data_IF_549898606962
#
_entry.id   IF_549898606962
#
_cell.length_a   1.000
_cell.length_b   1.000
_cell.length_c   1.000
_cell.angle_alpha   90.00
_cell.angle_beta   90.00
_cell.angle_gamma   90.00
#
_symmetry.space_group_name_H-M   'P 1'
#
loop_
_entity.id
_entity.type
_entity.pdbx_description
1 polymer ?
#
# COMPACT_ATOMS: atom_id res chain seq x y z
N UNK A 1 14.85 -11.04 -8.81
CA UNK A 1 13.62 -10.85 -8.71
C UNK A 1 12.63 -11.48 -7.61
N UNK A 2 12.44 -12.98 -7.69
CA UNK A 2 12.10 -13.91 -6.85
C UNK A 2 12.57 -13.86 -5.09
N UNK A 3 14.07 -13.27 -4.95
CA UNK A 3 14.08 -13.36 -3.86
C UNK A 3 14.11 -12.43 -3.05
N UNK A 4 14.12 -11.12 -3.43
CA UNK A 4 13.26 -9.95 -3.01
C UNK A 4 12.08 -10.13 -2.19
N UNK A 5 11.10 -10.22 -3.17
CA UNK A 5 9.40 -10.84 -2.55
C UNK A 5 9.14 -12.00 -1.11
N UNK A 6 10.53 -12.28 -1.21
CA UNK A 6 10.79 -13.23 0.05
C UNK A 6 11.26 -13.08 1.54
N UNK A 7 11.47 -11.75 1.33
CA UNK A 7 12.38 -10.98 2.44
C UNK A 7 11.65 -10.44 3.00
N UNK A 8 10.11 -9.81 2.45
CA UNK A 8 9.34 -8.61 3.04
C UNK A 8 8.42 -8.78 3.80
N UNK A 9 8.54 -8.16 4.55
CA UNK A 9 7.64 -8.52 6.28
C UNK A 9 7.03 -7.24 6.40
N UNK A 10 6.77 -6.11 5.71
CA UNK A 10 5.64 -5.24 5.99
C UNK A 10 5.46 -4.16 4.22
N UNK A 11 4.12 -4.69 4.17
CA UNK A 11 3.62 -3.26 3.20
C UNK A 11 3.02 -1.98 3.87
N UNK A 12 3.47 -1.21 3.18
CA UNK A 12 3.44 0.31 3.01
C UNK A 12 2.60 0.76 2.05
N UNK A 13 1.21 1.07 2.25
CA UNK A 13 0.35 1.66 1.28
C UNK A 13 -0.19 2.81 0.90
N UNK A 14 -0.30 3.77 0.30
CA UNK A 14 -0.94 5.15 0.37
C UNK A 14 -2.58 3.87 -0.02
N UNK A 15 -3.42 5.05 0.14
CA UNK A 15 -4.61 5.07 -0.25
C UNK A 15 -5.36 5.63 -1.02
N UNK A 16 -5.64 6.55 -1.58
CA UNK A 16 -5.77 7.33 -2.95
C UNK A 16 -4.93 7.37 -3.84
N UNK A 17 -5.50 6.41 -4.82
CA UNK A 17 -4.41 5.92 -5.87
C UNK A 17 -4.26 4.71 -6.26
N UNK A 18 -4.12 4.24 -5.00
CA UNK A 18 -3.89 2.59 -4.58
C UNK A 18 -4.76 1.81 -4.40
N UNK A 19 -5.34 1.95 -2.96
CA UNK A 19 -6.92 1.39 -2.50
C UNK A 19 -7.92 1.97 -3.25
N UNK A 20 -7.82 3.22 -3.49
CA UNK A 20 -8.93 3.69 -4.62
C UNK A 20 -9.03 4.05 -5.67
N UNK A 21 -9.55 4.70 -6.27
CA UNK A 21 -9.43 5.07 -8.20
C UNK A 21 -8.83 6.35 -8.12
N UNK A 22 -8.80 6.85 -7.02
CA UNK A 22 -8.22 8.20 -6.57
C UNK A 22 -9.53 9.59 -6.91
N UNK A 23 -10.52 9.20 -7.16
CA UNK A 23 -11.40 9.83 -7.36
C UNK A 23 -12.39 9.59 -6.16
N UNK A 24 -12.67 11.03 -5.97
CA UNK A 24 -13.83 11.18 -4.75
C UNK A 24 -15.35 12.22 -5.30
N UNK A 25 -16.39 11.63 -4.38
CA UNK A 25 -17.79 12.05 -4.51
C UNK A 25 -17.77 12.90 -3.55
N UNK A 26 -18.18 14.06 -3.69
CA UNK A 26 -18.48 15.35 -2.52
C UNK A 26 -20.13 15.72 -2.49
N UNK A 27 -20.72 15.81 -1.64
CA UNK A 27 -21.77 16.24 -1.67
C UNK A 27 -21.96 17.93 -1.40
N UNK A 28 -22.99 18.83 -1.54
CA UNK A 28 -22.69 19.99 -0.53
C UNK A 28 -22.92 20.27 0.35
N UNK A 29 -22.62 19.58 1.10
CA UNK A 29 -22.02 19.51 2.73
C UNK A 29 -20.72 19.34 2.91
N UNK A 30 -19.94 19.52 1.73
CA UNK A 30 -18.73 18.83 1.37
C UNK A 30 -17.89 17.76 2.50
N UNK A 31 -19.09 16.43 2.57
CA UNK A 31 -18.63 14.77 2.93
C UNK A 31 -18.23 13.94 1.60
N UNK A 32 -17.60 13.57 1.70
CA UNK A 32 -16.37 13.05 0.74
C UNK A 32 -17.23 11.06 0.62
N UNK A 33 -17.05 10.65 -0.25
CA UNK A 33 -17.11 9.16 -0.47
C UNK A 33 -16.06 8.67 -1.32
N UNK A 34 -15.65 7.82 -1.22
CA UNK A 34 -14.49 6.84 -2.51
C UNK A 34 -15.20 5.53 -2.30
N UNK A 35 -14.70 4.67 -3.38
CA UNK A 35 -14.76 3.66 -3.89
C UNK A 35 -13.69 2.44 -3.80
N UNK A 36 -13.58 1.63 -3.55
CA UNK A 36 -12.69 0.64 -2.45
C UNK A 36 -13.33 -0.59 -3.11
N UNK A 37 -11.62 -1.72 -3.25
CA UNK A 37 -12.45 -3.20 -3.50
C UNK A 37 -12.43 -3.97 -2.59
N UNK A 38 -13.27 -5.07 -2.33
CA UNK A 38 -13.24 -5.98 -2.08
C UNK A 38 -12.59 -6.92 -1.83
N UNK A 39 -11.96 -6.88 -3.18
CA UNK A 39 -10.25 -8.12 -3.31
C UNK A 39 -8.96 -8.22 -2.44
N UNK A 40 -9.25 -6.30 -1.94
CA UNK A 40 -8.21 -5.89 -0.97
C UNK A 40 -8.16 -6.39 0.33
N UNK A 41 -9.51 -6.82 0.92
CA UNK A 41 -10.05 -7.68 1.74
C UNK A 41 -9.18 -8.88 1.92
N UNK A 42 -9.48 -9.47 0.60
CA UNK A 42 -9.59 -10.87 0.84
C UNK A 42 -7.43 -11.20 0.69
N UNK A 43 -6.97 -10.01 0.13
CA UNK A 43 -5.22 -10.02 0.56
C UNK A 43 -4.65 -9.73 1.67
N UNK A 44 -5.37 -9.02 2.37
CA UNK A 44 -5.18 -8.98 4.33
C UNK A 44 -5.04 -10.61 4.89
N UNK A 45 -5.92 -11.17 4.48
CA UNK A 45 -6.38 -12.72 4.83
C UNK A 45 -4.80 -13.26 4.26
N UNK A 46 -4.21 -13.57 3.14
CA UNK A 46 -3.33 -13.84 2.48
C UNK A 46 -2.37 -13.42 2.55
N UNK A 47 -1.80 -11.71 3.67
CA UNK A 47 -0.58 -11.21 3.71
C UNK A 47 -0.68 -12.03 5.21
N UNK A 48 -1.44 -12.03 6.41
CA UNK A 48 -1.64 -12.27 7.31
C UNK A 48 -1.16 -13.75 7.21
N UNK A 49 -1.43 -14.66 6.23
CA UNK A 49 -1.14 -16.29 6.78
C UNK A 49 0.26 -16.17 6.22
N UNK A 50 0.96 -15.22 5.69
CA UNK A 50 2.53 -15.24 5.33
C UNK A 50 3.44 -14.37 6.26
N UNK A 51 2.49 -13.71 7.58
CA UNK A 51 3.31 -12.89 8.22
C UNK A 51 3.66 -11.92 7.86
N UNK A 52 2.65 -11.29 7.21
CA UNK A 52 3.43 -10.02 6.24
C UNK A 52 1.81 -9.13 6.91
N UNK A 53 2.35 -7.57 7.62
CA UNK A 53 2.03 -6.53 7.76
C UNK A 53 1.76 -5.88 7.05
N UNK A 54 0.42 -5.01 6.56
CA UNK A 54 0.01 -4.20 5.83
C UNK A 54 -0.33 -2.69 6.61
N UNK A 55 0.34 -1.35 5.81
CA UNK A 55 -0.26 -0.20 7.37
C UNK A 55 -0.02 0.56 6.02
N UNK A 56 -1.47 1.67 6.07
CA UNK A 56 -1.57 2.27 5.72
C UNK A 56 -1.15 3.73 6.04
N UNK A 57 -0.11 4.38 5.14
CA UNK A 57 0.20 5.61 5.31
C UNK A 57 -0.26 7.20 4.08
N UNK A 58 -0.95 7.52 5.04
CA UNK A 58 -2.16 9.29 3.88
C UNK A 58 -1.22 10.24 4.15
N UNK A 59 -1.60 11.35 3.79
CA UNK A 59 -1.35 12.53 3.73
C UNK A 59 -2.89 13.43 4.09
N UNK A 60 -3.59 12.37 4.02
CA UNK A 60 -5.16 13.00 4.08
C UNK A 60 -5.61 12.74 5.43
N UNK A 61 -6.59 13.78 5.79
CA UNK A 61 -6.96 13.90 7.22
C UNK A 61 -8.77 13.31 7.20
N UNK A 62 -8.46 12.14 6.41
CA UNK A 62 -10.28 11.70 6.03
C UNK A 62 -10.96 10.52 7.01
N UNK A 63 -11.59 10.52 7.38
CA UNK A 63 -12.71 9.06 8.36
C UNK A 63 -12.89 8.27 7.64
N UNK A 64 -12.91 8.28 6.00
CA UNK A 64 -13.09 7.50 5.23
C UNK A 64 -11.95 6.45 5.22
N UNK A 65 -10.93 6.75 5.27
CA UNK A 65 -9.27 5.91 5.36
C UNK A 65 -9.03 5.25 6.46
N UNK A 66 -10.14 6.15 8.03
CA UNK A 66 -9.69 4.82 9.04
C UNK A 66 -10.78 3.99 9.33
N UNK A 67 -12.29 4.16 8.71
CA UNK A 67 -13.46 3.58 8.62
C UNK A 67 -12.64 2.19 7.50
N UNK A 68 -11.99 2.44 6.54
CA UNK A 68 -11.91 0.98 5.86
C UNK A 68 -10.90 0.35 6.66
N UNK A 69 -10.01 1.40 7.30
CA UNK A 69 -8.52 0.53 8.28
C UNK A 69 -9.25 -1.04 9.08
N UNK A 70 -10.04 0.50 10.15
CA UNK A 70 -10.57 -0.57 10.86
C UNK A 70 -11.55 -1.97 10.23
N UNK A 71 -12.21 -2.10 9.25
CA UNK A 71 -12.91 -3.05 9.02
C UNK A 71 -11.69 -3.96 8.09
N UNK A 72 -10.73 -3.06 7.77
CA UNK A 72 -9.70 -4.44 7.33
C UNK A 72 -8.91 -4.91 8.93
N UNK A 73 -8.93 -4.03 9.70
CA UNK A 73 -8.25 -4.60 11.02
C UNK A 73 -6.81 -3.96 10.73
N UNK A 74 -6.56 -3.30 10.10
CA UNK A 74 -5.08 -2.85 9.88
C UNK A 74 -4.74 -1.58 10.59
N UNK A 75 -3.53 -1.25 10.46
CA UNK A 75 -3.17 0.27 11.24
C UNK A 75 -2.65 1.13 9.87
N UNK A 76 -3.24 2.15 10.60
CA UNK A 76 -3.49 3.67 9.72
C UNK A 76 -2.75 4.64 10.08
N UNK A 77 -1.74 5.29 9.46
CA UNK A 77 -1.07 6.45 10.40
C UNK A 77 -1.57 7.85 8.76
N UNK A 78 -2.85 8.76 9.91
CA UNK A 78 -2.98 9.47 8.28
C UNK A 78 -2.36 11.29 9.34
N UNK A 79 -2.58 12.15 8.33
CA UNK A 79 -2.34 13.80 8.55
C UNK A 79 -0.43 13.45 8.34
N UNK A 80 0.13 12.84 7.45
CA UNK A 80 1.63 12.46 7.64
C UNK A 80 1.98 13.50 6.42
N UNK A 81 2.33 14.49 6.94
CA UNK A 81 3.25 15.61 6.03
C UNK A 81 5.06 14.93 5.39
N UNK A 82 5.17 13.71 5.55
CA UNK A 82 6.47 13.78 5.63
C UNK A 82 6.74 12.03 5.56
N UNK A 83 5.86 11.38 4.77
CA UNK A 83 6.19 9.97 4.54
C UNK A 83 7.68 9.19 4.62
N UNK A 84 8.24 9.47 4.09
CA UNK A 84 10.05 9.33 4.29
C UNK A 84 10.20 9.22 5.70
N UNK A 85 9.74 10.22 6.33
CA UNK A 85 10.39 9.88 8.20
C UNK A 85 9.05 9.12 8.72
N UNK A 86 7.79 9.36 8.70
CA UNK A 86 7.11 8.62 8.90
C UNK A 86 7.11 6.86 8.81
N UNK A 87 7.87 6.46 7.64
CA UNK A 87 8.46 5.59 7.59
C UNK A 87 9.52 4.82 8.14
N UNK A 88 10.43 5.85 7.87
CA UNK A 88 11.55 5.33 9.08
C UNK A 88 11.15 5.41 10.31
N UNK A 89 10.84 5.97 11.12
CA UNK A 89 10.32 5.98 12.62
C UNK A 89 9.24 4.52 13.02
N UNK A 90 8.43 4.25 11.95
CA UNK A 90 7.90 3.27 12.37
C UNK A 90 8.81 2.43 11.90
N UNK A 91 9.96 1.47 10.72
CA UNK A 91 10.27 0.52 10.61
C UNK A 91 11.60 0.61 12.01
N UNK A 92 12.29 1.51 12.34
CA UNK A 92 12.94 1.68 13.59
C UNK A 92 12.35 1.03 14.94
N UNK A 93 10.74 1.79 15.17
CA UNK A 93 10.63 1.56 16.41
C UNK A 93 10.08 -0.15 16.51
N UNK A 94 9.72 -0.71 15.29
CA UNK A 94 9.76 -2.45 14.91
C UNK A 94 10.93 -3.09 14.79
N UNK A 95 11.89 -2.70 14.69
CA UNK A 95 12.98 -3.48 14.39
C UNK A 95 13.51 -3.78 12.79
N UNK A 96 12.57 -3.47 11.89
CA UNK A 96 11.98 -3.62 10.50
C UNK A 96 13.22 -2.95 9.28
N UNK A 97 13.84 -3.94 9.09
CA UNK A 97 14.85 -3.31 7.76
C UNK A 97 14.00 -2.64 6.60
N UNK A 98 14.63 -1.32 6.59
CA UNK A 98 13.55 -1.01 5.36
C UNK A 98 13.87 -2.08 3.82
N UNK A 99 14.73 -2.58 4.03
CA UNK A 99 15.22 -3.55 2.63
C UNK A 99 14.12 -4.34 2.83
N UNK A 100 13.36 -4.90 3.70
CA UNK A 100 12.30 -5.59 3.98
C UNK A 100 10.70 -5.25 3.94
N UNK A 101 10.69 -4.11 3.45
CA UNK A 101 9.50 -3.49 3.26
C UNK A 101 9.37 -3.14 1.66
N UNK A 102 8.08 -3.59 1.45
CA UNK A 102 7.62 -3.26 0.13
C UNK A 102 6.46 -1.63 0.13
N UNK A 103 6.63 -1.10 -0.86
CA UNK A 103 5.83 0.35 -0.87
C UNK A 103 5.34 0.61 -1.84
N UNK A 104 3.98 1.01 -1.61
CA UNK A 104 2.86 1.03 -2.91
C UNK A 104 2.37 2.57 -2.97
N UNK A 105 2.99 3.08 -3.63
CA UNK A 105 2.44 4.50 -3.94
C UNK A 105 1.79 5.10 -5.56
N UNK A 106 1.60 6.18 -5.74
CA UNK A 106 1.30 6.25 -7.22
C UNK A 106 1.19 7.64 -7.32
N UNK A 107 1.59 8.36 -6.42
CA UNK A 107 2.16 10.02 -6.91
C UNK A 107 3.57 10.48 -6.24
N UNK A 108 3.68 11.55 -6.30
CA UNK A 108 5.17 12.36 -6.21
C UNK A 108 5.27 12.52 -4.42
N UNK A 109 3.76 12.45 -3.69
CA UNK A 109 3.88 12.38 -1.91
C UNK A 109 4.88 10.80 -1.75
N UNK A 110 4.74 10.09 -2.20
CA UNK A 110 4.83 8.69 -2.53
C UNK A 110 6.57 9.00 -2.33
N UNK A 111 7.44 9.93 -3.40
CA UNK A 111 8.52 9.18 -4.13
C UNK A 111 9.52 8.97 -2.95
N UNK A 112 9.72 9.90 -1.50
CA UNK A 112 10.70 9.86 -1.09
C UNK A 112 10.73 8.71 -0.20
N UNK A 113 9.61 8.17 0.18
CA UNK A 113 9.05 7.20 0.83
C UNK A 113 9.74 5.57 0.38
N UNK A 114 9.56 5.93 -1.12
CA UNK A 114 9.46 4.66 -2.06
C UNK A 114 11.12 4.01 -2.45
N UNK A 115 11.95 5.65 -2.47
CA UNK A 115 13.27 5.33 -2.43
C UNK A 115 13.83 4.64 -1.42
N UNK A 116 13.47 5.08 -0.01
CA UNK A 116 13.54 3.72 1.31
C UNK A 116 13.42 2.51 1.02
N UNK A 117 12.09 2.28 0.59
CA UNK A 117 12.05 0.68 0.93
C UNK A 117 12.83 0.01 -0.42
N UNK A 118 12.77 -1.48 0.31
CA UNK A 118 13.07 -2.71 -0.52
C UNK A 118 12.66 -2.92 -1.79
N UNK A 119 11.02 -2.68 -1.79
CA UNK A 119 10.39 -2.92 -3.10
C UNK A 119 9.61 -1.72 -3.29
N UNK A 120 9.85 -1.22 -4.47
CA UNK A 120 8.72 0.30 -4.91
C UNK A 120 7.75 -0.51 -5.69
N UNK A 121 6.58 0.02 -5.44
CA UNK A 121 5.15 -0.71 -5.98
C UNK A 121 4.54 0.58 -6.56
N UNK A 122 4.00 0.56 -7.81
CA UNK A 122 2.70 1.63 -8.16
C UNK A 122 1.77 0.31 -9.02
N UNK A 123 0.70 1.19 -9.01
CA UNK A 123 -0.36 0.87 -9.85
C UNK A 123 -0.42 1.58 -11.27
N UNK A 124 -0.83 0.40 -12.05
CA UNK A 124 -0.76 0.86 -13.59
C UNK A 124 -1.18 2.34 -13.94
N UNK A 125 -1.70 2.42 -13.62
CA UNK A 125 -2.69 4.26 -13.69
C UNK A 125 -1.70 5.36 -12.55
N UNK A 126 -0.68 4.86 -12.05
CA UNK A 126 0.00 5.57 -11.18
C UNK A 126 0.94 6.72 -12.12
N UNK A 127 0.82 7.90 -11.72
CA UNK A 127 1.94 8.96 -12.60
C UNK A 127 3.55 8.37 -12.88
N UNK A 128 4.09 9.22 -14.03
CA UNK A 128 5.18 8.63 -14.43
C UNK A 128 6.85 8.77 -13.28
N UNK A 129 6.40 9.94 -12.65
CA UNK A 129 7.49 10.21 -11.55
C UNK A 129 7.56 8.95 -10.53
N UNK A 130 6.49 8.26 -10.09
CA UNK A 130 7.07 6.98 -8.92
C UNK A 130 7.04 6.07 -10.32
N UNK A 131 6.42 5.78 -11.66
CA UNK A 131 6.38 4.81 -12.51
C UNK A 131 8.08 4.69 -12.56
N UNK A 132 8.49 5.44 -12.94
CA UNK A 132 10.64 5.70 -13.30
C UNK A 132 11.32 4.90 -12.25
N UNK A 133 10.88 5.54 -10.91
CA UNK A 133 11.56 4.20 -9.79
C UNK A 133 11.04 3.03 -9.41
N UNK A 134 9.96 2.66 -10.10
CA UNK A 134 9.31 1.59 -9.69
C UNK A 134 10.00 -0.08 -9.84
N UNK A 135 10.01 -1.04 -8.82
CA UNK A 135 10.07 -2.27 -9.26
C UNK A 135 9.79 -3.13 -10.16
N UNK A 136 8.33 -2.87 -9.78
CA UNK A 136 6.90 -3.28 -10.13
C UNK A 136 5.89 -2.73 -10.34
N UNK A 137 5.38 -2.59 -11.12
CA UNK A 137 4.37 -2.04 -12.34
C UNK A 137 3.03 -2.89 -11.87
N UNK A 138 1.68 -2.85 -11.49
CA UNK A 138 0.52 -3.52 -11.29
C UNK A 138 -0.11 -3.73 -12.74
N UNK A 139 -0.52 -4.70 -12.88
CA UNK A 139 -2.03 -4.75 -13.81
C UNK A 139 -3.02 -3.94 -13.43
N UNK A 140 -3.35 -4.73 -12.11
CA UNK A 140 -4.56 -3.19 -12.14
C UNK A 140 -4.19 -2.11 -11.24
N UNK A 141 -5.01 -1.32 -11.82
CA UNK A 141 -5.18 0.21 -11.36
C UNK A 141 -5.53 0.52 -9.86
N UNK A 142 -5.44 1.85 -9.33
CA UNK A 142 -5.72 2.13 -8.21
C UNK A 142 -7.41 1.88 -7.86
N UNK A 143 -7.33 1.38 -6.85
CA UNK A 143 -8.90 1.00 -6.58
C UNK A 143 -9.53 -0.42 -7.13
N UNK A 144 -8.58 -1.09 -7.63
CA UNK A 144 -8.96 -2.20 -8.55
C UNK A 144 -8.56 -3.72 -8.32
N UNK A 145 -8.28 -3.90 -6.82
CA UNK A 145 -7.22 -5.22 -6.32
C UNK A 145 -5.89 -4.98 -6.40
N UNK A 146 -5.27 -3.69 -6.14
CA UNK A 146 -3.68 -3.71 -5.95
C UNK A 146 -3.38 -4.55 -5.27
N UNK A 147 -3.85 -4.27 -3.75
CA UNK A 147 -2.93 -4.72 -3.04
C UNK A 147 -3.45 -6.65 -2.75
N UNK A 148 -4.53 -7.12 -3.72
CA UNK A 148 -4.71 -8.32 -4.01
C UNK A 148 -4.15 -8.79 -4.86
N UNK A 149 -3.19 -7.95 -6.19
CA UNK A 149 -1.95 -8.64 -7.32
C UNK A 149 -1.32 -8.99 -6.25
N UNK A 150 -0.73 -7.70 -5.50
CA UNK A 150 0.61 -8.23 -4.71
C UNK A 150 0.57 -9.40 -3.94
N UNK A 151 -0.01 -9.47 -2.98
CA UNK A 151 -0.57 -10.57 -2.43
C UNK A 151 -0.35 -11.75 -2.57
N UNK A 152 -0.83 -12.14 -4.29
CA UNK A 152 -0.72 -13.10 -5.22
C UNK A 152 0.80 -13.57 -5.50
N UNK A 153 1.07 -12.16 -6.12
CA UNK A 153 2.50 -11.97 -6.51
C UNK A 153 3.63 -12.47 -5.05
N UNK A 154 3.61 -12.33 -3.85
CA UNK A 154 4.11 -12.65 -2.95
C UNK A 154 3.75 -14.35 -2.78
N UNK A 155 2.27 -14.39 -2.59
CA UNK A 155 2.65 -15.67 -2.49
C UNK A 155 3.13 -16.61 -3.10
N UNK A 156 3.40 -16.36 -4.84
CA UNK A 156 3.51 -17.66 -5.47
C UNK A 156 5.07 -17.25 -5.47
N UNK A 157 5.69 -16.11 -5.66
CA UNK A 157 6.80 -16.17 -4.92
C UNK A 157 7.75 -16.97 -3.71
N UNK A 158 7.06 -16.85 -2.52
CA UNK A 158 7.33 -18.56 -1.45
C UNK A 158 6.74 -19.47 -2.24
N UNK A 159 6.19 -20.28 -3.67
CA UNK A 159 6.14 -21.26 -3.71
C UNK A 159 5.10 -22.00 -2.43
N UNK A 160 4.07 -20.89 -2.14
CA UNK A 160 3.08 -21.62 -1.47
C UNK A 160 1.63 -21.88 -2.48
N UNK A 161 0.68 -22.90 -2.02
CA UNK A 161 -0.02 -23.26 -2.75
C UNK A 161 -1.10 -22.20 -2.47
N UNK A 162 -2.39 -21.82 -3.60
CA UNK A 162 -3.62 -20.74 -3.29
C UNK A 162 -3.89 -21.48 -2.14
N UNK A 163 -4.53 -21.33 -1.29
CA UNK A 163 -6.05 -21.62 -0.28
C UNK A 163 -6.75 -20.89 -0.73
#
# INVERSE_FOLDING_TARGET
>A
MCLMWNSIKLIISDFDGVMTDNRVFVDETGKETVCVSRADGQAIHMLRSMDIELVIISTEINGVVEKRAEKLKIECIQNVSNKAECLKGYCKERNIPLQNVAYIGNDINDFEAMRLAGIKIVPCDAYEEVKNIADYVTKAKGGYGVIREIAGVINKSKGLSII
#
